data_IF_311349460529
#
_entry.id   IF_311349460529
#
_cell.length_a   1.000
_cell.length_b   1.000
_cell.length_c   1.000
_cell.angle_alpha   90.00
_cell.angle_beta   90.00
_cell.angle_gamma   90.00
#
_symmetry.space_group_name_H-M   'P 1'
#
loop_
_entity.id
_entity.type
_entity.pdbx_description
1 polymer ?
#
# COMPACT_ATOMS: atom_id res chain seq x y z
N UNK A 1 -12.61 -4.50 -0.89
CA UNK A 1 -13.58 -5.68 -0.95
C UNK A 1 -15.08 -5.92 0.49
N UNK A 2 -15.96 -5.22 0.39
CA UNK A 2 -16.95 -4.46 1.10
C UNK A 2 -17.33 -5.70 1.91
N UNK A 3 -17.30 -6.99 1.25
CA UNK A 3 -17.94 -8.30 1.92
C UNK A 3 -17.37 -8.98 3.31
N UNK A 4 -15.56 -8.48 2.68
CA UNK A 4 -15.18 -9.61 3.79
C UNK A 4 -14.63 -8.26 5.21
N UNK A 5 -14.80 -7.27 5.21
CA UNK A 5 -14.86 -6.31 6.05
C UNK A 5 -16.42 -6.59 7.01
N UNK A 6 -17.20 -6.31 6.47
CA UNK A 6 -18.86 -7.03 6.73
C UNK A 6 -18.69 -8.26 8.12
N UNK A 7 -18.24 -9.63 6.83
CA UNK A 7 -18.03 -10.82 7.54
C UNK A 7 -17.04 -10.92 9.08
N UNK A 8 -15.81 -9.54 8.64
CA UNK A 8 -15.28 -9.94 10.00
C UNK A 8 -15.75 -9.05 11.27
N UNK A 9 -16.47 -8.24 11.03
CA UNK A 9 -17.35 -7.00 11.92
C UNK A 9 -18.18 -8.07 12.22
N UNK A 10 -19.33 -8.80 11.79
CA UNK A 10 -20.16 -9.61 12.37
C UNK A 10 -19.50 -10.94 13.14
N UNK A 11 -18.51 -11.19 12.84
CA UNK A 11 -17.16 -12.53 13.66
C UNK A 11 -17.22 -11.53 14.88
N UNK A 12 -16.82 -10.43 14.63
CA UNK A 12 -16.05 -9.97 15.93
C UNK A 12 -16.92 -9.57 16.86
N UNK A 13 -18.37 -8.90 16.41
CA UNK A 13 -19.77 -8.77 17.34
C UNK A 13 -20.11 -9.41 17.98
N UNK A 14 -20.09 -11.39 17.02
CA UNK A 14 -20.86 -12.02 17.54
C UNK A 14 -20.07 -12.61 18.73
N UNK A 15 -19.11 -12.58 18.82
CA UNK A 15 -17.78 -13.64 19.24
C UNK A 15 -17.08 -12.76 20.57
N UNK A 16 -16.10 -11.46 20.22
CA UNK A 16 -15.34 -10.96 20.90
C UNK A 16 -16.48 -10.27 21.52
N UNK A 17 -17.00 -9.12 21.17
CA UNK A 17 -18.04 -8.41 21.80
C UNK A 17 -18.76 -8.59 22.87
N UNK A 18 -19.54 -9.96 22.32
CA UNK A 18 -20.17 -10.72 22.61
C UNK A 18 -19.84 -11.16 24.26
N UNK A 19 -18.28 -11.85 24.29
CA UNK A 19 -17.84 -12.12 25.15
C UNK A 19 -17.31 -11.34 26.53
N UNK A 20 -16.85 -10.17 25.90
CA UNK A 20 -17.01 -9.06 26.81
C UNK A 20 -17.87 -8.55 27.62
N UNK A 21 -19.51 -8.36 26.66
CA UNK A 21 -20.75 -8.02 27.38
C UNK A 21 -20.87 -8.71 28.31
N UNK A 22 -21.14 -10.28 28.07
CA UNK A 22 -20.98 -11.24 29.50
C UNK A 22 -20.73 -11.24 30.14
N UNK A 23 -19.10 -10.54 30.30
CA UNK A 23 -18.55 -11.01 31.58
C UNK A 23 -18.38 -9.74 32.16
N UNK A 24 -19.20 -8.29 31.67
CA UNK A 24 -18.91 -7.38 31.96
C UNK A 24 -20.15 -7.69 32.97
N UNK A 25 -21.56 -8.01 32.65
CA UNK A 25 -22.62 -7.92 33.05
C UNK A 25 -22.60 -9.03 34.38
N UNK A 26 -21.37 -10.28 34.24
CA UNK A 26 -21.30 -10.64 35.32
C UNK A 26 -20.56 -9.70 36.41
N UNK A 27 -19.62 -9.14 35.97
CA UNK A 27 -18.94 -8.58 36.86
C UNK A 27 -20.06 -7.32 37.81
N UNK A 28 -21.05 -6.84 36.98
CA UNK A 28 -21.71 -5.85 37.50
C UNK A 28 -22.25 -6.63 38.38
N UNK A 29 -23.22 -7.57 38.57
CA UNK A 29 -23.97 -8.07 38.67
C UNK A 29 -23.27 -8.76 40.51
N UNK A 30 -21.96 -9.33 40.59
CA UNK A 30 -21.50 -9.41 41.61
C UNK A 30 -21.18 -7.86 42.11
N UNK A 31 -21.02 -7.15 41.82
CA UNK A 31 -20.53 -5.75 42.32
C UNK A 31 -22.03 -5.57 43.77
N UNK A 32 -23.10 -6.75 43.45
CA UNK A 32 -23.55 -6.33 44.59
C UNK A 32 -23.20 -6.59 46.12
N UNK A 33 -22.25 -7.53 46.54
CA UNK A 33 -21.44 -7.68 47.17
C UNK A 33 -20.64 -6.48 47.33
N UNK A 34 -20.61 -5.83 47.02
CA UNK A 34 -19.99 -4.53 47.44
C UNK A 34 -20.75 -3.51 48.59
N UNK A 35 -22.23 -3.88 48.88
CA UNK A 35 -22.78 -3.06 49.46
C UNK A 35 -23.64 -4.00 49.85
N UNK A 36 -23.85 -5.29 49.77
CA UNK A 36 -24.61 -6.11 50.46
C UNK A 36 -23.96 -7.53 50.67
N UNK A 37 -24.43 -7.82 52.03
CA UNK A 37 -23.73 -9.64 52.47
C UNK A 37 -24.11 -10.59 51.82
N UNK A 38 -25.60 -9.97 51.11
CA UNK A 38 -26.43 -10.89 50.30
C UNK A 38 -26.22 -10.74 49.08
N UNK A 39 -26.94 -11.01 47.64
CA UNK A 39 -27.42 -11.13 46.52
C UNK A 39 -28.81 -10.96 46.50
N UNK A 40 -29.73 -11.71 47.68
CA UNK A 40 -30.98 -11.94 47.66
C UNK A 40 -31.47 -10.47 47.17
N UNK A 41 -31.27 -9.33 47.44
CA UNK A 41 -32.31 -8.15 46.99
C UNK A 41 -32.27 -8.09 45.12
N UNK A 42 -31.17 -8.16 44.96
CA UNK A 42 -30.78 -8.48 42.90
C UNK A 42 -31.26 -9.67 42.09
N UNK A 43 -31.58 -10.82 43.32
CA UNK A 43 -31.77 -11.89 43.01
C UNK A 43 -33.53 -12.30 43.00
N UNK A 44 -34.15 -11.66 44.03
CA UNK A 44 -35.46 -10.76 44.01
C UNK A 44 -35.93 -9.88 42.98
N UNK A 45 -35.14 -9.20 42.33
CA UNK A 45 -35.19 -7.72 41.23
C UNK A 45 -35.22 -8.84 39.96
N UNK A 46 -34.32 -10.11 39.42
CA UNK A 46 -34.56 -10.74 38.49
C UNK A 46 -35.33 -11.70 38.29
N UNK A 47 -36.08 -12.04 39.65
CA UNK A 47 -37.35 -12.74 39.63
C UNK A 47 -38.75 -12.08 39.17
N UNK A 48 -38.54 -10.92 39.83
CA UNK A 48 -39.84 -10.14 39.13
C UNK A 48 -39.76 -9.98 38.23
N UNK A 49 -38.68 -9.38 37.74
CA UNK A 49 -38.53 -9.73 36.36
C UNK A 49 -38.89 -10.56 35.02
N UNK A 50 -38.45 -11.57 35.54
CA UNK A 50 -38.91 -12.54 34.75
C UNK A 50 -40.80 -12.89 34.84
N UNK A 51 -40.96 -12.72 36.14
CA UNK A 51 -42.50 -13.02 36.29
C UNK A 51 -43.54 -12.01 35.49
N UNK A 52 -43.07 -10.53 35.61
CA UNK A 52 -43.54 -9.39 34.98
C UNK A 52 -43.59 -9.56 33.39
N UNK A 53 -42.24 -10.20 32.69
CA UNK A 53 -41.95 -9.52 31.41
C UNK A 53 -42.60 -11.38 30.77
N UNK A 54 -42.97 -12.05 31.40
CA UNK A 54 -43.59 -13.14 30.76
C UNK A 54 -42.61 -14.08 29.76
N UNK A 55 -41.43 -13.68 29.74
CA UNK A 55 -40.39 -14.44 28.97
C UNK A 55 -39.41 -15.65 30.07
N UNK A 56 -39.22 -16.73 29.56
CA UNK A 56 -38.60 -17.64 30.53
C UNK A 56 -37.18 -17.19 31.02
N UNK A 57 -36.87 -17.38 32.00
CA UNK A 57 -35.65 -17.14 32.61
C UNK A 57 -34.43 -17.40 31.84
N UNK A 58 -34.65 -18.80 31.33
CA UNK A 58 -33.18 -19.56 30.71
C UNK A 58 -33.20 -19.25 29.02
N UNK A 59 -34.17 -18.10 28.64
CA UNK A 59 -34.07 -17.35 27.41
C UNK A 59 -32.37 -17.04 26.96
N UNK A 60 -32.43 -17.48 25.89
CA UNK A 60 -30.76 -17.19 25.32
C UNK A 60 -30.64 -15.59 24.45
N UNK A 61 -29.50 -15.24 24.97
CA UNK A 61 -29.24 -13.96 24.09
C UNK A 61 -27.85 -13.80 23.59
N UNK A 62 -27.96 -13.18 22.69
CA UNK A 62 -26.05 -13.61 21.82
C UNK A 62 -25.29 -12.60 22.86
N UNK A 63 -26.04 -11.65 23.39
CA UNK A 63 -24.97 -10.40 24.56
C UNK A 63 -24.80 -10.60 25.68
N UNK A 64 -26.05 -11.17 26.38
CA UNK A 64 -26.35 -11.43 28.09
C UNK A 64 -26.18 -12.36 28.18
N UNK A 65 -26.05 -12.85 29.46
CA UNK A 65 -26.19 -14.46 29.91
C UNK A 65 -28.11 -14.12 30.66
N UNK A 66 -28.51 -15.38 30.52
CA UNK A 66 -30.20 -15.36 30.60
C UNK A 66 -30.48 -15.23 32.22
N UNK A 67 -31.44 -14.67 33.01
CA UNK A 67 -31.71 -14.25 34.43
C UNK A 67 -31.67 -15.53 35.05
N UNK A 68 -32.06 -16.84 34.58
CA UNK A 68 -31.41 -17.86 35.33
C UNK A 68 -29.97 -18.43 35.44
N UNK A 69 -28.78 -18.16 34.65
CA UNK A 69 -27.49 -18.12 34.61
C UNK A 69 -27.07 -17.26 35.53
N UNK A 70 -27.30 -15.79 35.43
CA UNK A 70 -27.39 -14.75 36.49
C UNK A 70 -27.24 -15.13 38.04
N UNK A 71 -28.14 -15.48 37.77
CA UNK A 71 -28.84 -16.35 39.55
C UNK A 71 -28.59 -16.92 39.88
N UNK A 72 -27.79 -18.26 39.08
CA UNK A 72 -26.81 -19.12 39.78
C UNK A 72 -25.59 -18.88 39.97
N UNK A 73 -25.02 -18.13 38.80
CA UNK A 73 -23.63 -17.22 39.34
C UNK A 73 -23.73 -16.78 40.74
N UNK A 74 -24.80 -15.91 41.04
CA UNK A 74 -25.00 -15.22 42.41
C UNK A 74 -24.76 -16.10 43.34
N UNK A 75 -25.25 -17.52 43.38
CA UNK A 75 -25.56 -18.31 44.52
C UNK A 75 -24.72 -18.53 44.67
N UNK A 76 -23.50 -19.62 43.23
CA UNK A 76 -22.33 -20.01 43.24
C UNK A 76 -21.25 -18.58 44.24
N UNK A 77 -21.47 -17.22 43.69
CA UNK A 77 -20.88 -16.38 44.83
C UNK A 77 -20.98 -16.78 46.35
N UNK A 78 -22.27 -16.75 46.51
CA UNK A 78 -22.95 -16.85 47.55
C UNK A 78 -22.28 -17.97 48.39
N UNK A 79 -22.32 -19.11 47.99
CA UNK A 79 -21.75 -20.44 48.85
C UNK A 79 -19.61 -20.41 48.52
N UNK A 80 -19.08 -19.40 47.65
CA UNK A 80 -17.96 -19.23 47.71
C UNK A 80 -17.02 -17.81 47.42
N UNK A 81 -17.22 -17.05 47.76
CA UNK A 81 -16.45 -15.43 47.60
C UNK A 81 -15.30 -15.75 46.79
N UNK A 82 -14.33 -16.56 46.60
CA UNK A 82 -13.48 -16.72 45.39
C UNK A 82 -13.53 -16.79 44.31
N UNK A 83 -15.15 -17.31 43.79
CA UNK A 83 -15.51 -17.28 42.25
C UNK A 83 -15.59 -15.58 41.68
N UNK A 84 -15.57 -14.57 42.58
CA UNK A 84 -15.52 -12.88 42.44
C UNK A 84 -14.27 -12.94 42.06
N UNK A 85 -13.59 -13.39 42.80
CA UNK A 85 -11.54 -12.77 42.08
C UNK A 85 -11.06 -13.67 41.23
N UNK A 86 -11.74 -14.76 41.34
CA UNK A 86 -11.39 -15.78 40.31
C UNK A 86 -12.00 -15.19 38.33
N UNK A 87 -13.23 -14.63 38.67
CA UNK A 87 -13.76 -14.16 37.12
C UNK A 87 -13.23 -12.59 37.08
N UNK A 88 -12.69 -11.62 38.07
CA UNK A 88 -12.12 -10.72 37.64
C UNK A 88 -10.98 -10.85 37.08
N UNK A 89 -10.12 -11.64 37.80
CA UNK A 89 -8.72 -12.26 37.13
C UNK A 89 -8.78 -12.44 36.23
N UNK A 90 -9.80 -13.45 35.97
CA UNK A 90 -9.62 -14.32 34.05
C UNK A 90 -10.38 -12.78 33.12
N UNK A 91 -11.31 -11.93 33.84
CA UNK A 91 -11.35 -10.45 33.03
C UNK A 91 -10.21 -9.63 32.31
N UNK A 92 -9.51 -9.37 33.43
CA UNK A 92 -8.68 -8.32 33.57
C UNK A 92 -7.19 -9.01 32.07
N UNK A 93 -7.37 -10.72 32.98
CA UNK A 93 -6.25 -11.26 31.48
C UNK A 93 -7.08 -11.38 30.18
N UNK A 94 -7.88 -11.40 30.11
CA UNK A 94 -8.76 -11.51 28.57
C UNK A 94 -8.68 -10.07 28.00
N UNK A 95 -8.70 -8.99 29.13
CA UNK A 95 -8.85 -7.29 28.55
C UNK A 95 -7.40 -7.34 28.11
N UNK A 96 -6.53 -8.10 28.53
CA UNK A 96 -4.52 -7.65 28.15
C UNK A 96 -4.51 -8.61 26.66
N UNK A 97 -4.96 -9.53 26.89
CA UNK A 97 -4.93 -10.39 26.03
C UNK A 97 -5.65 -9.77 24.53
N UNK A 98 -6.80 -9.01 25.20
CA UNK A 98 -7.54 -8.53 23.71
C UNK A 98 -6.28 -7.05 22.84
N UNK A 99 -5.81 -6.37 23.87
CA UNK A 99 -5.07 -5.19 23.68
C UNK A 99 -3.68 -5.59 23.12
N UNK A 100 -3.23 -6.57 23.54
CA UNK A 100 -1.90 -6.84 22.82
C UNK A 100 -2.34 -7.32 21.66
N UNK A 101 -3.32 -8.02 21.57
CA UNK A 101 -3.99 -8.49 19.66
C UNK A 101 -4.40 -7.41 19.16
N UNK A 102 -4.38 -6.42 19.40
CA UNK A 102 -5.04 -4.82 18.86
C UNK A 102 -3.83 -4.39 18.71
N UNK A 103 -3.03 -4.03 19.49
CA UNK A 103 -1.76 -3.64 18.98
C UNK A 103 -1.18 -4.21 18.16
N UNK A 104 -1.07 -5.85 18.30
CA UNK A 104 -0.52 -6.37 17.06
C UNK A 104 -0.65 -6.34 15.77
N UNK A 105 -2.15 -5.85 15.71
CA UNK A 105 -2.95 -6.29 14.18
C UNK A 105 -2.29 -4.52 13.58
N UNK A 106 -2.80 -3.53 14.49
CA UNK A 106 -2.47 -2.34 14.09
C UNK A 106 -0.68 -2.44 13.82
N UNK A 107 0.24 -2.67 14.54
CA UNK A 107 1.48 -2.45 14.01
C UNK A 107 2.05 -3.38 13.06
N UNK A 108 1.28 -4.68 12.39
CA UNK A 108 0.95 -5.32 11.08
C UNK A 108 0.50 -4.68 9.69
N UNK A 109 -0.49 -4.27 10.66
CA UNK A 109 -1.47 -3.33 9.50
C UNK A 109 -0.35 -2.11 9.31
N UNK A 110 0.24 -1.31 10.03
CA UNK A 110 1.04 -0.59 9.68
C UNK A 110 2.21 -0.92 8.54
N UNK A 111 3.18 -2.02 9.28
CA UNK A 111 4.21 -2.56 8.67
C UNK A 111 3.48 -2.65 7.06
N UNK A 112 2.44 -3.21 6.77
CA UNK A 112 1.61 -3.69 5.25
C UNK A 112 1.58 -2.20 4.20
N UNK A 113 1.45 -1.00 5.31
CA UNK A 113 1.37 -0.46 4.17
C UNK A 113 2.24 0.23 3.91
N UNK A 114 2.48 0.91 5.05
CA UNK A 114 3.92 2.26 5.41
C UNK A 114 5.23 1.26 5.28
N UNK A 115 5.34 -0.05 5.58
CA UNK A 115 6.49 -0.48 5.52
C UNK A 115 7.18 -0.90 4.57
N UNK A 116 8.69 -1.03 4.06
CA UNK A 116 9.33 -1.69 2.96
C UNK A 116 8.31 -2.83 1.91
N UNK A 117 8.21 -3.59 3.14
CA UNK A 117 7.17 -4.15 2.25
C UNK A 117 6.04 -3.88 1.71
N UNK A 118 5.59 -3.01 1.92
CA UNK A 118 4.19 -2.28 1.10
C UNK A 118 4.65 -1.81 -0.53
N UNK A 119 5.97 -1.20 -0.70
CA UNK A 119 6.64 -0.69 -1.99
C UNK A 119 7.04 -2.20 -3.13
N UNK A 120 7.42 -3.60 -2.60
CA UNK A 120 7.57 -4.76 -2.57
C UNK A 120 5.91 -5.11 -3.40
N UNK A 121 5.23 -5.02 -1.90
CA UNK A 121 3.95 -5.44 -2.73
C UNK A 121 2.82 -4.87 -3.95
N UNK A 122 3.39 -3.25 -3.80
CA UNK A 122 2.76 -2.14 -4.61
C UNK A 122 2.98 -2.34 -5.61
N UNK A 123 4.96 -2.63 -6.12
CA UNK A 123 5.51 -3.09 -7.11
C UNK A 123 4.88 -4.66 -7.63
N UNK A 124 4.97 -5.57 -7.51
CA UNK A 124 4.07 -6.69 -7.64
C UNK A 124 3.01 -6.50 -8.63
N UNK A 125 2.27 -5.57 -7.40
CA UNK A 125 0.12 -5.95 -7.76
C UNK A 125 0.38 -4.74 -9.57
N UNK A 126 1.58 -4.09 -9.32
CA UNK A 126 1.07 -3.20 -10.28
C UNK A 126 2.00 -4.01 -11.87
N UNK A 127 2.78 -4.38 -11.63
CA UNK A 127 3.66 -5.45 -12.40
C UNK A 127 2.45 -6.33 -13.31
N UNK A 128 1.99 -6.99 -12.23
CA UNK A 128 0.77 -8.22 -12.85
C UNK A 128 -0.56 -7.42 -13.26
N UNK A 129 -0.89 -5.94 -12.90
CA UNK A 129 -1.47 -5.40 -13.66
C UNK A 129 -1.31 -5.13 -15.16
N UNK A 130 0.19 -4.21 -15.11
CA UNK A 130 -0.40 -3.90 -16.73
C UNK A 130 0.30 -5.30 -17.34
N UNK A 131 0.87 -6.23 -17.08
CA UNK A 131 0.99 -7.42 -17.93
C UNK A 131 -0.64 -7.94 -18.44
N UNK A 132 -1.40 -7.77 -17.65
CA UNK A 132 -2.49 -8.07 -17.71
C UNK A 132 -3.09 -7.03 -19.09
N UNK A 133 -2.65 -5.67 -18.43
CA UNK A 133 -3.65 -5.09 -19.76
C UNK A 133 -2.89 -5.44 -21.16
N UNK A 134 -1.32 -6.00 -21.06
CA UNK A 134 -0.92 -5.89 -22.39
C UNK A 134 -1.63 -7.44 -23.11
N UNK A 135 -2.30 -8.70 -21.74
CA UNK A 135 -2.45 -9.74 -22.63
C UNK A 135 -4.09 -9.37 -23.56
N UNK A 136 -4.85 -8.30 -22.53
CA UNK A 136 -6.10 -7.71 -23.03
C UNK A 136 -6.10 -6.95 -24.41
N UNK A 137 -4.61 -6.40 -24.94
CA UNK A 137 -4.95 -5.42 -25.65
C UNK A 137 -2.79 -5.53 -26.46
N UNK A 138 -3.08 -6.63 -26.81
CA UNK A 138 -1.57 -6.50 -27.40
C UNK A 138 -0.95 -5.65 -28.80
N UNK A 139 -2.11 -5.10 -29.70
CA UNK A 139 -1.82 -4.21 -30.32
C UNK A 139 -1.52 -2.99 -29.91
N UNK A 140 -2.05 -2.71 -28.81
CA UNK A 140 -1.54 -1.24 -28.17
C UNK A 140 -0.49 -1.05 -27.88
N UNK A 141 0.80 -0.35 -28.15
CA UNK A 141 2.24 0.02 -27.88
C UNK A 141 2.34 0.42 -26.42
N UNK A 142 1.30 1.05 -26.05
CA UNK A 142 0.98 2.16 -24.72
C UNK A 142 1.30 1.28 -23.33
N UNK A 143 0.58 -0.26 -23.01
CA UNK A 143 0.96 -1.00 -22.37
C UNK A 143 2.27 -1.08 -21.85
N UNK A 144 2.80 -1.85 -23.25
CA UNK A 144 4.85 -2.07 -22.72
C UNK A 144 5.51 -0.73 -22.66
N UNK A 145 5.04 0.28 -23.12
CA UNK A 145 6.10 1.47 -22.94
C UNK A 145 5.67 1.60 -21.30
N UNK A 146 4.11 1.30 -20.86
CA UNK A 146 3.95 1.77 -19.50
C UNK A 146 4.81 0.95 -18.85
N UNK A 147 4.97 -0.36 -18.94
CA UNK A 147 5.47 -1.37 -17.96
C UNK A 147 6.74 -1.15 -17.98
N UNK A 148 7.74 -0.26 -19.39
CA UNK A 148 8.85 -0.17 -19.32
C UNK A 148 9.44 1.15 -18.64
N UNK A 149 8.06 2.35 -18.63
CA UNK A 149 8.31 3.28 -17.61
C UNK A 149 8.50 2.68 -16.07
N UNK A 150 7.71 1.93 -15.67
CA UNK A 150 7.50 0.74 -14.58
C UNK A 150 8.86 0.50 -14.09
N UNK A 151 9.58 -0.46 -14.66
CA UNK A 151 10.60 -0.60 -14.72
C UNK A 151 12.01 0.20 -14.02
N UNK A 152 11.83 1.27 -15.25
CA UNK A 152 12.66 2.28 -15.01
C UNK A 152 12.30 2.89 -13.85
N UNK A 153 11.43 3.46 -12.98
CA UNK A 153 11.06 3.95 -11.75
C UNK A 153 11.28 3.15 -10.53
N UNK A 154 11.78 1.49 -11.17
CA UNK A 154 12.31 1.02 -9.60
C UNK A 154 13.72 0.85 -10.03
N UNK A 155 14.17 0.96 -10.76
CA UNK A 155 15.84 0.93 -11.27
C UNK A 155 16.36 -0.10 -12.35
N UNK A 156 15.03 -1.34 -12.79
CA UNK A 156 15.40 -2.63 -13.23
C UNK A 156 15.06 -2.27 -14.77
N UNK A 157 16.91 -1.66 -15.13
CA UNK A 157 16.67 -1.06 -16.56
C UNK A 157 16.63 -2.32 -17.35
N UNK A 158 17.31 -3.47 -16.85
CA UNK A 158 16.96 -4.38 -18.02
C UNK A 158 15.54 -5.08 -18.98
N UNK A 159 14.72 -4.95 -17.49
CA UNK A 159 13.33 -5.32 -17.94
C UNK A 159 12.59 -4.31 -18.63
N UNK A 160 12.90 -2.74 -18.34
CA UNK A 160 12.70 -1.28 -18.86
C UNK A 160 12.97 -1.64 -20.51
N UNK A 161 14.26 -1.93 -20.60
CA UNK A 161 14.58 -2.36 -22.20
C UNK A 161 13.82 -3.39 -22.38
N UNK A 162 13.72 -4.01 -22.37
CA UNK A 162 12.93 -5.41 -22.63
C UNK A 162 11.51 -4.88 -23.04
N UNK A 163 10.77 -4.43 -21.96
CA UNK A 163 9.29 -3.60 -22.27
C UNK A 163 9.23 -2.44 -23.56
N UNK A 164 10.49 -1.62 -23.03
CA UNK A 164 10.44 -0.83 -24.82
C UNK A 164 10.56 -1.07 -25.80
N UNK A 165 11.37 -2.28 -25.88
CA UNK A 165 11.66 -2.91 -27.33
C UNK A 165 10.33 -3.69 -27.84
N UNK A 166 9.78 -4.32 -26.81
CA UNK A 166 7.99 -4.56 -27.00
C UNK A 166 7.12 -3.74 -27.33
N UNK A 167 7.17 -2.56 -26.94
CA UNK A 167 6.33 -1.59 -27.19
C UNK A 167 6.84 -0.96 -28.51
N UNK A 168 8.37 -0.82 -29.15
CA UNK A 168 8.54 -0.61 -30.49
C UNK A 168 8.78 -1.30 -31.41
N UNK A 169 8.31 -2.74 -30.95
CA UNK A 169 7.83 -4.04 -32.21
C UNK A 169 6.70 -3.61 -32.25
N UNK A 170 5.39 -2.80 -32.05
CA UNK A 170 4.37 -2.97 -31.97
C UNK A 170 3.73 -1.31 -32.65
N UNK A 171 4.62 -0.30 -32.19
CA UNK A 171 5.09 1.08 -32.93
C UNK A 171 6.30 1.25 -32.78
N UNK A 172 7.16 1.70 -33.84
CA UNK A 172 8.19 1.64 -34.45
C UNK A 172 8.66 3.00 -34.07
N UNK A 173 7.76 3.90 -34.29
CA UNK A 173 7.84 5.05 -34.34
C UNK A 173 7.83 6.16 -33.18
N UNK A 174 7.06 5.17 -32.10
CA UNK A 174 6.83 6.09 -31.10
C UNK A 174 7.70 7.19 -30.49
N UNK A 175 7.89 8.04 -30.51
CA UNK A 175 9.13 9.13 -30.11
C UNK A 175 9.32 9.05 -28.81
N UNK A 176 8.28 8.96 -27.65
CA UNK A 176 8.15 8.97 -26.34
C UNK A 176 9.20 8.19 -26.26
N UNK A 177 8.85 6.41 -26.97
CA UNK A 177 9.43 5.17 -26.24
C UNK A 177 10.94 5.55 -26.70
N UNK A 178 11.51 5.84 -27.81
CA UNK A 178 12.57 5.99 -28.74
C UNK A 178 12.92 7.16 -27.54
N UNK A 179 12.72 7.79 -27.23
CA UNK A 179 13.13 9.11 -26.13
C UNK A 179 13.97 8.24 -25.31
N UNK A 180 13.11 7.61 -24.35
CA UNK A 180 13.23 7.26 -22.77
C UNK A 180 14.12 5.82 -22.77
N UNK A 181 14.03 5.23 -24.36
CA UNK A 181 15.00 3.76 -24.36
C UNK A 181 17.05 4.90 -24.89
N UNK A 182 16.74 5.46 -25.70
CA UNK A 182 17.88 6.65 -25.62
C UNK A 182 18.26 7.41 -24.35
N UNK A 183 17.63 7.89 -23.73
CA UNK A 183 18.12 8.35 -22.08
C UNK A 183 18.48 7.04 -21.36
N UNK A 184 17.64 6.09 -21.58
CA UNK A 184 18.32 5.01 -20.85
C UNK A 184 19.65 4.55 -21.26
N UNK A 185 19.98 4.28 -22.45
CA UNK A 185 21.31 4.01 -23.07
C UNK A 185 22.36 4.82 -23.37
N UNK A 186 22.20 6.35 -22.58
CA UNK A 186 22.39 7.33 -23.12
C UNK A 186 23.73 8.06 -21.53
N UNK A 187 22.59 7.32 -20.41
CA UNK A 187 22.94 7.85 -18.97
C UNK A 187 22.99 6.72 -17.83
N UNK A 188 22.31 5.64 -18.16
CA UNK A 188 22.88 4.38 -17.13
C UNK A 188 23.99 4.35 -16.82
N UNK A 189 24.36 4.44 -15.53
CA UNK A 189 25.70 3.94 -14.66
C UNK A 189 25.95 2.52 -15.20
N UNK A 190 25.29 1.54 -15.20
CA UNK A 190 25.94 0.25 -15.15
C UNK A 190 26.33 0.27 -16.74
N UNK A 191 27.58 -0.20 -17.17
CA UNK A 191 28.50 0.15 -18.10
C UNK A 191 28.29 -1.11 -19.21
N UNK A 192 27.02 -2.34 -18.58
CA UNK A 192 27.02 -2.77 -20.08
C UNK A 192 25.51 -2.63 -20.57
N UNK A 193 24.87 -1.85 -19.99
CA UNK A 193 23.38 -0.99 -20.55
C UNK A 193 24.17 0.07 -21.20
N UNK A 194 24.63 1.17 -20.99
CA UNK A 194 25.22 2.03 -21.43
C UNK A 194 25.64 1.76 -22.70
N UNK A 195 25.46 2.57 -23.71
CA UNK A 195 25.49 2.07 -25.00
C UNK A 195 25.33 3.21 -26.20
N UNK A 196 26.47 4.47 -26.26
CA UNK A 196 26.18 5.78 -26.73
C UNK A 196 26.18 6.03 -28.36
N UNK A 197 26.51 5.05 -28.79
CA UNK A 197 26.05 4.84 -30.46
C UNK A 197 24.36 4.46 -30.53
N UNK A 198 23.77 3.51 -29.92
CA UNK A 198 22.84 3.35 -29.83
C UNK A 198 21.84 4.35 -29.30
N UNK A 199 22.41 5.08 -28.22
CA UNK A 199 21.47 6.17 -27.75
C UNK A 199 21.32 7.67 -29.04
N UNK A 200 22.56 7.52 -29.35
CA UNK A 200 21.93 8.86 -30.69
C UNK A 200 21.37 7.77 -31.64
N UNK A 201 21.42 7.27 -32.43
CA UNK A 201 20.52 6.46 -33.59
C UNK A 201 19.00 6.31 -32.85
N UNK A 202 18.49 6.09 -31.67
CA UNK A 202 17.29 6.44 -31.11
C UNK A 202 16.72 8.00 -31.03
N UNK A 203 17.60 8.95 -30.20
CA UNK A 203 17.00 9.69 -30.02
C UNK A 203 17.15 10.72 -31.57
N UNK A 204 17.85 10.37 -32.10
CA UNK A 204 17.62 11.11 -33.24
C UNK A 204 16.79 10.44 -34.29
N UNK A 205 16.40 9.25 -34.19
CA UNK A 205 14.80 8.95 -34.66
C UNK A 205 13.46 9.28 -33.91
N UNK A 206 13.72 9.65 -32.42
CA UNK A 206 12.70 10.14 -31.71
C UNK A 206 12.83 11.66 -32.20
N UNK A 207 13.79 12.84 -32.33
CA UNK A 207 13.63 14.01 -32.73
C UNK A 207 13.02 14.32 -34.49
N UNK A 208 13.16 13.34 -35.23
CA UNK A 208 12.51 13.25 -36.06
C UNK A 208 11.05 12.83 -36.42
N UNK A 209 10.56 12.65 -35.40
CA UNK A 209 9.13 12.44 -35.24
C UNK A 209 9.06 13.55 -34.31
N UNK A 210 9.44 14.04 -33.18
CA UNK A 210 8.38 14.77 -32.41
C UNK A 210 10.12 16.10 -32.10
N UNK A 211 9.61 17.18 -32.41
CA UNK A 211 11.27 18.12 -31.67
C UNK A 211 10.53 19.18 -30.71
N UNK A 212 10.47 18.09 -29.38
CA UNK A 212 10.07 18.92 -28.28
C UNK A 212 11.29 18.97 -27.31
N UNK A 213 11.61 20.26 -26.57
CA UNK A 213 12.60 20.36 -25.41
C UNK A 213 13.05 19.34 -24.80
N UNK A 214 12.55 18.18 -24.37
CA UNK A 214 13.31 17.11 -23.57
C UNK A 214 13.67 15.92 -24.34
N UNK A 215 13.43 15.91 -25.71
CA UNK A 215 13.63 14.87 -27.10
C UNK A 215 14.80 15.72 -27.29
N UNK A 216 14.97 16.84 -27.74
CA UNK A 216 16.45 17.46 -28.11
C UNK A 216 17.58 17.44 -26.91
N UNK A 217 17.17 17.68 -25.54
CA UNK A 217 18.06 17.58 -24.25
C UNK A 217 18.79 15.94 -24.02
N UNK A 218 17.51 15.15 -24.54
CA UNK A 218 17.74 13.34 -24.81
C UNK A 218 18.88 13.07 -25.98
N UNK A 219 18.95 14.16 -26.93
CA UNK A 219 19.61 13.58 -27.70
C UNK A 219 20.65 14.93 -28.05
N UNK A 220 21.14 15.80 -26.98
CA UNK A 220 22.26 16.39 -26.59
C UNK A 220 23.22 15.54 -25.56
N UNK A 221 22.80 14.68 -24.37
CA UNK A 221 23.02 13.81 -23.74
C UNK A 221 23.26 12.50 -24.63
N UNK A 222 22.58 12.15 -25.48
CA UNK A 222 23.43 10.59 -26.14
C UNK A 222 24.34 11.37 -27.25
N UNK A 223 24.35 12.32 -27.70
CA UNK A 223 25.82 12.89 -28.63
C UNK A 223 27.05 12.99 -27.32
N UNK A 224 26.61 13.85 -25.86
CA UNK A 224 27.71 14.03 -25.35
C UNK A 224 28.11 12.41 -24.93
N UNK A 225 27.34 11.44 -24.63
CA UNK A 225 27.66 10.34 -23.97
C UNK A 225 28.97 9.86 -25.04
N UNK A 226 28.12 9.95 -26.18
CA UNK A 226 29.32 9.45 -27.48
C UNK A 226 30.69 10.28 -27.94
N UNK A 227 30.92 11.09 -27.03
CA UNK A 227 31.82 12.27 -27.18
C UNK A 227 31.84 13.37 -28.31
N UNK A 228 30.44 13.78 -28.70
CA UNK A 228 30.27 14.55 -29.81
C UNK A 228 30.10 15.57 -28.98
N UNK A 229 30.70 16.29 -28.34
CA UNK A 229 30.44 17.45 -27.88
C UNK A 229 30.16 19.08 -28.67
N UNK A 230 30.09 18.79 -30.07
CA UNK A 230 30.17 19.77 -30.67
C UNK A 230 28.31 19.48 -31.18
N UNK A 231 28.19 18.70 -31.24
CA UNK A 231 26.84 17.59 -31.93
C UNK A 231 25.82 17.76 -30.37
N UNK A 232 26.28 17.80 -29.01
CA UNK A 232 25.62 18.24 -28.32
C UNK A 232 25.39 19.22 -27.58
N UNK A 233 26.18 20.16 -27.97
CA UNK A 233 25.84 21.80 -27.32
C UNK A 233 25.28 22.36 -28.57
N UNK A 234 24.99 21.83 -29.93
CA UNK A 234 24.44 22.05 -31.12
C UNK A 234 22.49 21.71 -30.11
N UNK A 235 22.42 20.25 -30.20
CA UNK A 235 21.09 19.86 -29.71
C UNK A 235 20.13 20.40 -28.19
N UNK A 236 21.55 20.88 -27.34
CA UNK A 236 21.60 21.54 -25.99
C UNK A 236 20.20 23.30 -26.54
N UNK A 237 21.35 23.34 -27.46
CA UNK A 237 20.94 24.54 -27.90
C UNK A 237 19.48 24.87 -28.56
N UNK A 238 18.96 23.94 -29.28
CA UNK A 238 17.85 23.36 -29.50
C UNK A 238 16.61 22.97 -28.73
N UNK A 239 17.26 22.40 -27.45
CA UNK A 239 16.17 22.09 -25.81
C UNK A 239 15.95 23.11 -25.88
N UNK A 240 16.77 24.07 -25.19
CA UNK A 240 16.63 25.67 -24.44
C UNK A 240 15.73 26.35 -25.14
N UNK A 241 16.09 26.81 -26.40
CA UNK A 241 15.21 27.55 -27.46
C UNK A 241 14.02 27.01 -27.80
N UNK A 242 13.47 26.01 -27.86
CA UNK A 242 12.17 25.12 -27.68
C UNK A 242 11.79 24.97 -26.01
N UNK A 243 12.55 25.48 -25.24
CA UNK A 243 11.72 25.48 -24.14
C UNK A 243 10.86 26.31 -23.21
N UNK A 244 9.51 26.59 -23.52
CA UNK A 244 8.72 27.37 -22.74
C UNK A 244 8.60 27.11 -21.27
N UNK A 245 9.34 25.95 -20.39
CA UNK A 245 9.13 25.57 -19.14
C UNK A 245 10.46 25.35 -18.63
N UNK A 246 10.94 24.91 -17.94
CA UNK A 246 12.77 24.43 -16.65
C UNK A 246 13.32 24.98 -17.59
N UNK A 247 13.44 26.36 -18.60
CA UNK A 247 14.81 26.77 -19.13
C UNK A 247 15.84 26.71 -18.40
N UNK A 248 15.75 27.39 -16.98
CA UNK A 248 17.38 26.76 -15.95
C UNK A 248 17.77 25.33 -15.93
N UNK A 249 16.98 24.45 -15.99
CA UNK A 249 17.30 22.83 -16.26
C UNK A 249 18.60 22.57 -17.87
N UNK A 250 17.68 23.13 -18.50
CA UNK A 250 18.44 23.34 -19.98
C UNK A 250 19.69 23.98 -19.98
N UNK A 251 19.72 25.54 -19.14
CA UNK A 251 20.59 26.38 -19.25
C UNK A 251 22.00 25.71 -18.44
N UNK A 252 21.79 24.65 -17.65
CA UNK A 252 22.61 23.96 -17.02
C UNK A 252 23.36 22.95 -17.62
N UNK A 253 22.46 22.00 -18.55
CA UNK A 253 22.77 20.60 -19.19
C UNK A 253 23.55 21.17 -20.61
N UNK A 254 23.01 22.55 -21.21
CA UNK A 254 23.70 23.46 -22.13
C UNK A 254 25.15 23.73 -21.94
N UNK A 255 25.56 24.95 -20.59
CA UNK A 255 26.64 24.93 -20.05
C UNK A 255 27.71 23.70 -19.49
N UNK A 256 26.92 22.85 -18.87
CA UNK A 256 28.26 21.31 -19.16
C UNK A 256 28.40 21.04 -20.35
N UNK A 257 27.82 20.80 -21.27
CA UNK A 257 28.17 20.45 -22.96
C UNK A 257 29.09 21.34 -23.42
N UNK A 258 29.12 22.76 -23.08
CA UNK A 258 29.78 23.76 -23.59
C UNK A 258 31.05 23.82 -23.05
N UNK A 259 31.36 23.85 -21.54
CA UNK A 259 32.44 23.16 -20.84
C UNK A 259 33.35 21.85 -21.29
N UNK A 260 32.86 21.36 -21.68
CA UNK A 260 33.67 19.65 -22.40
C UNK A 260 33.98 20.04 -24.03
N UNK A 261 33.05 20.59 -24.41
CA UNK A 261 33.78 20.81 -25.26
C UNK A 261 34.83 22.24 -25.62
N UNK A 262 34.58 23.02 -25.21
CA UNK A 262 35.66 24.15 -25.12
C UNK A 262 37.05 23.27 -24.42
N UNK A 263 37.08 22.22 -23.33
CA UNK A 263 37.96 21.26 -23.10
C UNK A 263 38.93 20.29 -23.52
N UNK A 264 37.83 19.78 -24.83
CA UNK A 264 38.24 19.36 -26.21
C UNK A 264 38.78 19.65 -26.98
N UNK A 265 39.14 21.30 -27.49
CA UNK A 265 39.76 21.53 -28.54
C UNK A 265 41.23 21.93 -28.01
#
# INVERSE_FOLDING_TARGET
>A
NSISTIAIFLIYFRYIFAYFMRNFERQADTYVYSFFVSAKPLISAFEKITFFSGQPPDKPNWHHFSIKERIEYLHKCEADKSWIKRHDKKLKKSMAVFLVCLIFTGAAGYNLNFGKNSKRINEFFSEKVILGLIKDNQDDPEFPAMLGDFYYSINNYEKAIKAYKQSLAVDSENSRVLNNLAWLYATCENKNIKNANLAVMLAEAAVKKEKTPHIFDTLAQSYFAAGKYKEAVEAGEKALSTADADKPYYEKQLAKFMDHHQKSR
#
